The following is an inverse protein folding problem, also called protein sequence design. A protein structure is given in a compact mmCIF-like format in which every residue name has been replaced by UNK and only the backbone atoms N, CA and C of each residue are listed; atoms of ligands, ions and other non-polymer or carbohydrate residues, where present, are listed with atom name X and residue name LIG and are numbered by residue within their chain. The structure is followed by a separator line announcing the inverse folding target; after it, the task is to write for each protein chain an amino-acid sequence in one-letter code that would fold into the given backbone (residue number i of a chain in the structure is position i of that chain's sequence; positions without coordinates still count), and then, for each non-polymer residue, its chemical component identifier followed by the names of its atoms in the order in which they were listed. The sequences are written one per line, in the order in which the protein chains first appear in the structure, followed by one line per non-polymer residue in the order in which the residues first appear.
data_IF_563774677407
#
_entry.id   IF_563774677407
#
_cell.length_a   1.000
_cell.length_b   1.000
_cell.length_c   1.000
_cell.angle_alpha   90.00
_cell.angle_beta   90.00
_cell.angle_gamma   90.00
#
_symmetry.space_group_name_H-M   'P 1'
#
loop_
_entity.id
_entity.type
_entity.pdbx_description
1 polymer ?
#
# COMPACT_ATOMS: atom_id res chain seq x y z
N UNK A 1 3.49 -19.32 12.17
CA UNK A 1 2.05 -19.81 12.72
C UNK A 1 1.26 -18.92 12.71
N UNK A 2 -0.30 -18.73 11.66
CA UNK A 2 -1.02 -17.33 12.26
C UNK A 2 -1.29 -17.69 13.86
N UNK A 3 -1.69 -16.57 14.62
CA UNK A 3 -2.09 -15.93 15.56
C UNK A 3 -3.42 -16.02 15.57
N UNK A 4 -3.49 -16.06 14.71
CA UNK A 4 -5.45 -16.19 14.63
C UNK A 4 -6.39 -17.47 14.01
N UNK A 5 -7.13 -17.78 14.24
CA UNK A 5 -8.05 -18.76 13.77
C UNK A 5 -8.20 -18.52 12.10
N UNK A 6 -8.09 -19.29 11.32
CA UNK A 6 -8.33 -19.48 10.12
C UNK A 6 -9.01 -20.60 9.21
N UNK A 7 -9.24 -20.65 8.04
CA UNK A 7 -9.86 -21.78 7.90
C UNK A 7 -8.63 -22.80 7.14
N UNK A 8 -7.61 -22.69 7.62
CA UNK A 8 -6.82 -24.01 7.46
C UNK A 8 -5.74 -23.15 8.80
N UNK A 9 -5.70 -23.00 9.89
CA UNK A 9 -5.50 -23.05 11.17
C UNK A 9 -6.62 -22.98 12.09
N UNK A 10 -7.51 -24.34 12.13
CA UNK A 10 -8.56 -23.79 12.76
C UNK A 10 -8.38 -23.87 14.13
N UNK A 11 -7.21 -23.91 15.03
CA UNK A 11 -7.12 -23.80 16.03
C UNK A 11 -6.20 -22.83 16.86
N UNK A 12 -6.53 -22.11 17.62
CA UNK A 12 -5.12 -21.53 18.52
C UNK A 12 -4.77 -21.73 19.77
N UNK A 13 -3.48 -21.36 20.15
CA UNK A 13 -3.26 -21.94 21.39
C UNK A 13 -4.39 -21.57 22.62
N UNK A 14 -4.62 -21.96 23.58
CA UNK A 14 -5.68 -21.60 24.34
C UNK A 14 -5.44 -19.98 25.38
N UNK A 15 -6.46 -19.14 25.42
CA UNK A 15 -6.60 -18.32 25.97
C UNK A 15 -5.68 -16.80 25.39
N UNK A 16 -5.84 -17.00 24.12
CA UNK A 16 -5.35 -16.01 22.88
C UNK A 16 -6.91 -15.27 22.61
N UNK A 17 -6.93 -13.57 22.47
CA UNK A 17 -7.96 -13.31 22.11
C UNK A 17 -8.24 -12.89 20.40
N UNK A 18 -8.96 -13.14 19.97
CA UNK A 18 -9.31 -12.65 19.09
C UNK A 18 -10.31 -11.66 18.09
N UNK A 19 -9.24 -10.89 18.58
CA UNK A 19 -10.08 -8.69 17.83
C UNK A 19 -10.71 -9.04 16.35
N UNK A 20 -11.70 -8.72 16.03
CA UNK A 20 -12.66 -7.38 15.34
C UNK A 20 -12.94 -6.26 15.35
N UNK A 21 -12.64 -5.80 14.03
CA UNK A 21 -12.61 -4.64 13.59
C UNK A 21 -14.13 -4.29 12.91
N UNK A 22 -14.85 -3.19 13.09
CA UNK A 22 -16.23 -2.08 12.63
C UNK A 22 -15.87 -1.61 12.20
N UNK A 23 -16.20 -0.04 11.12
CA UNK A 23 -16.27 0.80 10.56
C UNK A 23 -18.04 1.35 10.52
N UNK A 24 -18.66 1.44 11.52
CA UNK A 24 -19.97 1.55 10.65
C UNK A 24 -20.18 3.19 9.95
N UNK A 25 -19.76 4.30 10.49
CA UNK A 25 -19.51 5.57 9.87
C UNK A 25 -18.49 6.53 9.61
N UNK A 26 -18.27 6.74 8.45
CA UNK A 26 -17.30 8.02 8.22
C UNK A 26 -17.75 9.25 7.76
N UNK A 27 -17.65 10.03 8.13
CA UNK A 27 -18.13 11.83 7.82
C UNK A 27 -17.11 12.76 7.95
N UNK A 28 -17.14 14.32 7.36
CA UNK A 28 -16.27 15.15 7.21
C UNK A 28 -16.76 16.00 7.04
N UNK A 29 -16.59 17.21 8.19
CA UNK A 29 -17.10 18.32 8.18
C UNK A 29 -15.38 19.67 8.39
N UNK A 30 -15.32 20.73 6.85
CA UNK A 30 -14.32 21.33 7.02
C UNK A 30 -12.65 20.05 6.66
N UNK A 31 -12.15 20.16 7.71
CA UNK A 31 -10.63 19.06 7.50
C UNK A 31 -11.28 17.74 8.45
N UNK A 32 -12.28 17.81 8.98
CA UNK A 32 -12.02 17.17 10.91
C UNK A 32 -13.17 15.88 10.18
N UNK A 33 -12.36 15.14 10.66
CA UNK A 33 -13.07 13.44 10.41
C UNK A 33 -13.84 13.13 11.62
N UNK A 34 -14.90 12.70 11.59
CA UNK A 34 -15.60 11.77 12.87
C UNK A 34 -15.68 10.16 12.11
N UNK A 35 -15.13 9.75 13.40
CA UNK A 35 -15.54 8.11 12.96
C UNK A 35 -16.19 7.09 13.38
N UNK A 36 -17.21 6.82 13.28
CA UNK A 36 -18.03 5.90 14.33
C UNK A 36 -17.48 4.30 13.76
N UNK A 37 -16.51 3.55 15.07
CA UNK A 37 -16.29 2.69 14.97
C UNK A 37 -16.30 1.71 16.13
N UNK A 38 -16.03 -0.07 16.34
CA UNK A 38 -15.67 -0.67 17.33
C UNK A 38 -15.27 -1.79 17.35
N UNK A 39 -14.22 -2.21 18.24
CA UNK A 39 -13.62 -3.35 18.36
C UNK A 39 -13.70 -4.25 19.45
N UNK A 40 -14.27 -5.11 18.48
CA UNK A 40 -14.74 -7.01 19.55
C UNK A 40 -13.41 -7.79 19.57
N UNK A 41 -13.60 -8.23 20.96
CA UNK A 41 -12.26 -9.16 21.93
C UNK A 41 -13.40 -10.57 21.94
N UNK A 42 -13.31 -11.46 21.15
CA UNK A 42 -13.86 -12.69 21.47
C UNK A 42 -15.13 -12.69 21.02
N UNK A 43 -15.79 -11.86 20.00
CA UNK A 43 -17.23 -11.79 19.95
C UNK A 43 -18.23 -10.15 20.96
N UNK A 44 -17.33 -9.87 21.49
CA UNK A 44 -17.71 -8.79 22.28
C UNK A 44 -17.03 -7.26 22.75
N UNK A 45 -18.26 -6.39 22.77
CA UNK A 45 -17.62 -4.90 22.10
C UNK A 45 -16.47 -4.78 23.54
N UNK A 46 -14.99 -4.41 23.29
CA UNK A 46 -14.47 -4.14 24.02
C UNK A 46 -14.36 -2.40 24.80
N UNK A 47 -14.07 -2.38 25.58
CA UNK A 47 -13.83 -1.12 26.59
C UNK A 47 -12.75 -0.85 26.54
N UNK A 48 -11.68 0.28 26.50
CA UNK A 48 -10.80 0.67 25.77
C UNK A 48 -10.55 1.52 27.39
N UNK A 49 -9.37 1.48 27.46
CA UNK A 49 -8.76 2.37 29.24
C UNK A 49 -8.89 4.21 28.64
N UNK A 50 -9.53 4.80 30.05
CA UNK A 50 -10.22 5.97 29.82
C UNK A 50 -9.12 6.95 29.38
N UNK A 51 -9.23 8.16 28.76
CA UNK A 51 -8.19 9.12 28.24
C UNK A 51 -7.41 9.55 29.20
N UNK A 52 -5.73 9.60 29.12
CA UNK A 52 -5.31 10.19 30.21
C UNK A 52 -4.23 11.00 29.73
N UNK A 53 -3.23 12.30 30.15
CA UNK A 53 -2.46 12.55 29.98
C UNK A 53 -0.95 11.72 28.86
N UNK A 54 -0.52 11.72 28.17
CA UNK A 54 1.08 10.77 27.81
C UNK A 54 0.62 9.51 27.27
N UNK A 55 -0.33 8.95 26.98
CA UNK A 55 -0.80 8.09 26.14
C UNK A 55 -0.58 6.65 26.32
N UNK A 56 -0.96 6.26 27.28
CA UNK A 56 -1.23 5.12 27.83
C UNK A 56 -1.62 4.03 26.68
N UNK A 57 -1.10 2.74 27.78
CA UNK A 57 -1.85 1.66 26.54
C UNK A 57 -3.58 1.41 26.92
N UNK A 58 -3.80 1.34 25.06
CA UNK A 58 -5.29 1.44 25.35
C UNK A 58 -6.31 0.30 25.55
N UNK A 59 -5.82 -0.95 25.90
CA UNK A 59 -6.76 -2.16 26.60
C UNK A 59 -5.25 -2.57 27.52
N UNK A 60 -6.32 -2.59 28.98
CA UNK A 60 -5.12 -3.60 29.87
C UNK A 60 -5.14 -4.95 29.36
N UNK A 61 -4.14 -5.22 29.90
CA UNK A 61 -3.18 -6.72 29.36
C UNK A 61 -2.60 -6.56 28.17
N UNK A 62 -2.77 -5.19 27.09
CA UNK A 62 -2.43 -5.33 25.70
C UNK A 62 -0.96 -3.97 25.60
N UNK A 63 -0.67 -4.15 24.58
CA UNK A 63 0.27 -2.93 24.21
C UNK A 63 -0.13 -3.09 22.48
N UNK A 64 0.48 -1.97 22.31
CA UNK A 64 0.26 -1.60 20.60
C UNK A 64 -1.38 -1.05 21.05
N UNK A 65 -1.60 -1.33 19.57
CA UNK A 65 -3.20 -0.97 18.89
C UNK A 65 -3.48 -0.56 17.72
N UNK A 66 -4.40 -0.71 17.32
CA UNK A 66 -4.93 -0.20 16.16
C UNK A 66 -5.07 1.31 15.88
N UNK A 67 -5.00 1.69 14.28
CA UNK A 67 -4.46 2.78 14.08
C UNK A 67 -5.39 3.23 12.73
N UNK A 68 -5.96 4.55 12.28
CA UNK A 68 -7.02 5.02 11.11
C UNK A 68 -5.80 5.11 10.10
N UNK A 69 -6.15 4.70 9.12
CA UNK A 69 -5.75 5.43 7.91
C UNK A 69 -6.37 6.45 6.82
N UNK A 70 -5.96 7.54 6.44
CA UNK A 70 -7.00 8.03 6.56
C UNK A 70 -6.26 8.81 4.62
N UNK A 71 -6.87 7.51 3.52
CA UNK A 71 -6.43 8.61 1.96
C UNK A 71 -7.97 9.04 1.82
N UNK A 72 -7.22 9.82 0.61
CA UNK A 72 -8.41 10.76 -0.65
C UNK A 72 -7.13 10.77 -1.78
N UNK A 73 -8.01 11.56 -2.75
CA UNK A 73 -8.02 11.73 -4.03
C UNK A 73 -7.84 13.39 -3.94
N UNK A 74 -6.86 14.06 -4.17
CA UNK A 74 -6.73 15.45 -5.20
C UNK A 74 -7.10 15.39 -6.34
N UNK A 75 -7.25 16.61 -7.36
CA UNK A 75 -6.87 16.72 -8.43
C UNK A 75 -5.53 16.48 -9.50
N UNK A 76 -4.86 15.56 -10.07
CA UNK A 76 -3.71 15.62 -10.37
C UNK A 76 -3.90 15.91 -11.96
N UNK A 77 -2.69 16.26 -13.13
CA UNK A 77 -2.58 15.56 -14.54
C UNK A 77 -4.17 16.62 -15.08
N UNK A 78 -4.70 17.22 -14.69
CA UNK A 78 -6.02 18.09 -15.01
C UNK A 78 -7.45 17.12 -14.92
N UNK A 79 -7.00 15.59 -13.91
CA UNK A 79 -8.63 14.83 -14.09
C UNK A 79 -8.67 14.91 -12.03
N UNK A 80 -9.80 14.78 -11.70
CA UNK A 80 -10.16 14.22 -10.41
C UNK A 80 -10.05 12.34 -10.86
N UNK A 81 -8.62 12.01 -10.31
CA UNK A 81 -9.01 10.78 -10.06
C UNK A 81 -9.47 9.32 -9.68
N UNK A 82 -9.65 8.57 -10.15
CA UNK A 82 -10.45 7.59 -9.50
C UNK A 82 -9.54 6.79 -8.69
N UNK A 83 -8.10 6.84 -8.18
CA UNK A 83 -7.16 6.51 -7.39
C UNK A 83 -7.09 7.43 -6.37
N UNK A 84 -6.97 6.43 -5.12
CA UNK A 84 -5.80 7.43 -3.66
C UNK A 84 -4.83 8.08 -4.40
N UNK A 85 -4.70 9.21 -4.58
CA UNK A 85 -3.26 9.71 -4.70
C UNK A 85 -2.59 10.35 -3.23
N UNK A 86 -3.36 10.70 -2.21
CA UNK A 86 -2.91 11.27 -1.26
C UNK A 86 -1.85 12.48 -1.36
N UNK A 87 -2.21 13.13 -2.49
CA UNK A 87 -1.42 14.34 -2.86
C UNK A 87 -0.96 15.09 -1.85
N UNK A 88 -0.04 15.54 -1.65
CA UNK A 88 0.99 16.58 -0.72
C UNK A 88 1.49 15.81 0.46
N UNK A 89 1.48 14.56 0.83
CA UNK A 89 2.19 13.63 1.70
C UNK A 89 3.42 12.69 0.78
N UNK A 90 4.63 12.73 1.20
CA UNK A 90 5.62 12.49 1.15
C UNK A 90 5.49 10.71 0.35
N UNK A 91 5.48 10.36 -1.10
CA UNK A 91 5.44 9.29 -1.23
C UNK A 91 4.31 8.51 -1.66
N UNK A 92 2.96 9.65 -1.23
CA UNK A 92 1.47 9.28 -1.49
C UNK A 92 0.80 8.58 0.03
N UNK A 93 1.88 8.21 0.62
CA UNK A 93 1.76 7.88 2.14
C UNK A 93 0.46 8.48 2.63
N UNK A 94 -0.44 7.26 3.20
CA UNK A 94 -1.83 8.05 3.86
C UNK A 94 -0.99 8.58 5.31
N UNK A 95 -2.05 10.16 5.79
CA UNK A 95 -1.80 10.24 6.95
C UNK A 95 -2.54 8.63 8.20
N UNK A 96 -1.45 8.08 9.32
CA UNK A 96 -1.91 7.30 10.21
C UNK A 96 -2.09 8.01 11.28
N UNK A 97 -3.43 7.68 11.71
CA UNK A 97 -3.93 8.48 13.77
C UNK A 97 -3.81 7.08 14.16
N UNK A 98 -2.88 6.78 15.95
CA UNK A 98 -3.32 5.91 15.99
C UNK A 98 -4.42 6.62 17.40
N UNK A 99 -5.52 4.85 18.10
CA UNK A 99 -6.18 5.03 19.25
C UNK A 99 -5.46 5.42 20.19
N UNK A 100 -4.18 5.37 20.31
CA UNK A 100 -3.72 5.52 21.66
C UNK A 100 -3.54 7.24 21.54
N UNK A 101 -3.28 7.70 20.53
CA UNK A 101 -3.23 8.94 20.07
C UNK A 101 -4.41 10.35 20.25
N UNK A 102 -5.80 9.42 19.95
CA UNK A 102 -6.76 9.81 20.40
C UNK A 102 -7.25 9.93 21.59
N UNK A 103 -6.99 9.07 22.53
CA UNK A 103 -7.15 9.16 23.91
C UNK A 103 -5.86 9.65 25.18
N UNK A 104 -4.84 10.52 24.26
CA UNK A 104 -3.82 11.32 24.88
C UNK A 104 -4.44 12.67 25.05
N UNK A 105 -5.03 12.90 26.42
CA UNK A 105 -5.04 13.91 26.27
C UNK A 105 -4.31 15.31 25.92
N UNK A 106 -3.43 14.70 26.03
CA UNK A 106 -2.22 16.37 25.31
C UNK A 106 -1.72 16.41 24.23
N UNK A 107 -2.56 15.15 23.70
CA UNK A 107 -2.91 15.46 22.03
C UNK A 107 -4.35 15.72 21.27
N UNK A 108 -5.30 16.18 22.14
CA UNK A 108 -6.87 16.45 21.82
C UNK A 108 -6.83 17.63 20.92
N UNK A 109 -6.07 18.73 20.89
CA UNK A 109 -6.48 19.97 20.44
C UNK A 109 -5.10 19.72 19.05
N UNK A 110 -4.44 18.96 19.02
CA UNK A 110 -3.72 18.31 17.35
C UNK A 110 -4.30 17.56 16.98
N UNK A 111 -4.19 16.39 17.04
CA UNK A 111 -4.79 15.33 16.88
C UNK A 111 -6.31 14.75 16.74
N UNK A 112 -6.92 14.92 17.84
CA UNK A 112 -8.22 15.00 17.97
C UNK A 112 -8.55 13.99 19.31
N UNK A 113 -9.71 13.68 19.42
CA UNK A 113 -10.53 13.01 20.52
C UNK A 113 -11.16 11.69 20.55
N UNK A 114 -11.37 10.62 21.07
CA UNK A 114 -12.13 9.62 21.00
C UNK A 114 -13.04 9.52 22.20
N UNK A 115 -14.23 9.74 22.00
CA UNK A 115 -15.47 9.37 22.96
C UNK A 115 -15.74 8.41 23.70
N UNK A 116 -16.36 8.54 25.42
CA UNK A 116 -17.04 7.05 25.68
C UNK A 116 -17.05 5.94 24.64
N UNK A 117 -17.38 4.54 25.08
CA UNK A 117 -18.20 3.79 24.19
C UNK A 117 -19.78 4.23 24.38
N UNK A 118 -20.98 4.01 23.32
CA UNK A 118 -22.00 4.31 22.84
C UNK A 118 -22.89 2.92 24.03
N UNK A 119 -24.22 2.63 24.21
CA UNK A 119 -24.90 1.62 25.03
C UNK A 119 -24.54 0.11 23.67
N UNK A 120 -24.13 -0.06 22.50
CA UNK A 120 -23.74 -1.00 21.48
C UNK A 120 -22.28 -0.95 21.34
N UNK A 121 -21.69 -0.43 22.15
CA UNK A 121 -19.72 -0.50 21.80
C UNK A 121 -19.28 0.19 21.04
N UNK A 122 -19.99 1.34 20.49
CA UNK A 122 -19.47 2.13 19.46
C UNK A 122 -18.63 2.81 19.81
N UNK A 123 -17.10 3.81 19.57
CA UNK A 123 -16.86 4.87 19.58
C UNK A 123 -16.71 5.73 18.84
N UNK A 124 -16.90 7.27 19.33
CA UNK A 124 -16.74 8.02 18.35
C UNK A 124 -15.38 8.66 17.99
N UNK A 125 -14.65 8.52 17.05
CA UNK A 125 -13.00 9.17 16.82
C UNK A 125 -13.46 10.55 16.36
N UNK A 126 -12.76 12.20 17.09
CA UNK A 126 -13.01 13.17 16.20
C UNK A 126 -11.57 13.13 15.71
N UNK A 127 -10.83 13.26 14.32
CA UNK A 127 -9.89 13.72 13.91
C UNK A 127 -9.84 14.74 13.39
N UNK A 128 -8.68 15.42 14.05
CA UNK A 128 -8.25 16.68 13.25
C UNK A 128 -7.41 16.80 12.20
N UNK A 129 -7.24 18.06 11.12
CA UNK A 129 -6.22 17.86 10.00
C UNK A 129 -6.27 16.49 9.38
N UNK A 130 -7.91 15.84 9.33
CA UNK A 130 -7.75 14.71 8.45
C UNK A 130 -7.64 14.06 7.17
N UNK A 131 -8.26 15.13 6.53
CA UNK A 131 -7.85 15.19 5.14
C UNK A 131 -7.61 16.98 4.72
N UNK A 132 -6.88 17.26 3.31
CA UNK A 132 -6.86 18.58 2.84
C UNK A 132 -8.38 19.15 2.51
N UNK A 133 -8.37 20.45 2.69
CA UNK A 133 -9.03 20.70 1.31
C UNK A 133 -9.70 20.07 0.04
N UNK A 134 -10.96 20.29 -0.43
CA UNK A 134 -10.74 19.84 -1.52
C UNK A 134 -10.68 18.28 -1.90
N UNK A 135 -10.18 17.11 -1.25
CA UNK A 135 -10.10 15.83 -1.02
C UNK A 135 -11.49 15.50 -1.01
N UNK A 136 -11.11 14.49 -2.36
CA UNK A 136 -12.46 13.52 -3.05
C UNK A 136 -12.19 12.40 -2.46
N UNK A 137 -12.88 11.52 -2.69
CA UNK A 137 -12.69 9.63 -2.97
C UNK A 137 -11.55 9.84 -1.26
N UNK A 138 -12.52 10.11 -0.40
CA UNK A 138 -11.87 10.00 1.06
C UNK A 138 -12.41 8.84 1.56
N UNK A 139 -11.46 8.43 2.50
CA UNK A 139 -11.72 7.19 2.85
C UNK A 139 -10.89 6.67 4.73
N UNK A 140 -11.54 6.12 5.26
CA UNK A 140 -11.11 5.53 6.68
C UNK A 140 -11.00 4.48 6.52
N UNK A 141 -9.54 3.98 6.42
CA UNK A 141 -8.91 2.59 7.06
C UNK A 141 -8.88 1.87 8.75
N UNK A 142 -9.23 0.54 8.80
CA UNK A 142 -8.80 0.61 10.20
C UNK A 142 -7.96 -0.59 10.52
N UNK A 143 -6.81 -0.69 10.81
CA UNK A 143 -5.56 -1.58 10.43
C UNK A 143 -5.01 -1.85 12.08
N UNK A 144 -3.93 -2.42 11.95
CA UNK A 144 -3.20 -2.84 13.33
C UNK A 144 -4.09 -3.77 13.89
N UNK A 145 -3.33 -3.98 15.19
CA UNK A 145 -3.00 -4.97 15.80
C UNK A 145 -2.76 -4.74 17.35
N UNK A 146 -3.30 -5.45 18.60
CA UNK A 146 -3.02 -5.17 19.71
C UNK A 146 -1.63 -6.31 20.09
N UNK A 147 -1.34 -6.27 20.72
CA UNK A 147 -0.13 -7.75 21.13
C UNK A 147 -0.47 -8.05 22.86
N UNK A 148 -1.00 -9.12 22.90
CA UNK A 148 -1.23 -9.69 24.17
C UNK A 148 -0.34 -9.57 24.97
N UNK A 149 -0.15 -9.20 26.31
CA UNK A 149 1.11 -9.45 27.34
C UNK A 149 1.08 -10.88 27.79
N UNK A 150 -0.06 -11.63 27.85
CA UNK A 150 -0.23 -13.08 28.77
C UNK A 150 -1.51 -13.41 28.60
N UNK A 151 -1.29 -14.92 27.57
CA UNK A 151 -0.02 -15.44 27.09
C UNK A 151 0.46 -14.23 26.02
N UNK A 152 1.69 -14.47 25.92
CA UNK A 152 2.40 -13.08 24.53
C UNK A 152 2.25 -13.61 23.18
N UNK A 153 1.03 -12.86 23.15
CA UNK A 153 1.22 -12.91 21.53
C UNK A 153 0.68 -11.66 20.31
N UNK A 154 0.91 -11.15 19.26
CA UNK A 154 0.74 -10.24 18.31
C UNK A 154 -1.02 -10.80 18.18
N UNK A 155 -1.85 -10.11 18.31
CA UNK A 155 -3.42 -10.28 17.73
C UNK A 155 -3.76 -9.70 16.15
N UNK A 156 -3.21 -10.07 15.19
CA UNK A 156 -3.25 -9.74 13.97
C UNK A 156 -4.92 -9.23 13.60
N UNK A 157 -5.57 -8.44 13.23
CA UNK A 157 -6.67 -8.70 12.77
C UNK A 157 -6.94 -7.64 11.37
N UNK A 158 -8.54 -8.25 10.89
CA UNK A 158 -8.80 -7.80 9.69
C UNK A 158 -9.20 -6.61 9.58
N UNK A 159 -8.66 -6.22 9.05
CA UNK A 159 -8.39 -4.68 8.13
C UNK A 159 -10.21 -4.15 7.90
N UNK A 160 -10.35 -3.41 8.39
CA UNK A 160 -11.54 -2.40 7.69
C UNK A 160 -11.24 -1.55 7.06
N UNK A 161 -12.36 -0.92 5.58
CA UNK A 161 -12.13 0.14 5.57
C UNK A 161 -13.19 0.77 5.49
N UNK A 162 -14.12 2.08 4.96
CA UNK A 162 -15.19 2.45 4.76
C UNK A 162 -14.87 3.94 4.24
N UNK A 163 -16.02 3.90 3.08
CA UNK A 163 -16.28 5.70 2.03
C UNK A 163 -16.45 6.81 3.23
N UNK A 164 -16.13 7.80 3.39
CA UNK A 164 -16.57 9.15 3.94
C UNK A 164 -17.71 9.24 3.01
N UNK A 165 -18.98 9.34 4.02
CA UNK A 165 -20.55 9.63 3.41
C UNK A 165 -20.20 10.80 2.81
N UNK A 166 -21.53 10.74 2.13
CA UNK A 166 -21.47 11.49 -0.41
C UNK A 166 -20.04 11.44 -0.99
N UNK A 167 -18.79 10.95 -0.66
CA UNK A 167 -17.63 10.54 -1.35
C UNK A 167 -18.26 9.19 -2.13
N UNK A 168 -17.49 9.35 -3.57
CA UNK A 168 -17.27 8.34 -4.48
C UNK A 168 -16.70 6.93 -3.60
N UNK A 169 -17.52 5.89 -3.53
CA UNK A 169 -16.53 4.58 -3.05
C UNK A 169 -15.49 4.26 -4.47
N UNK A 170 -14.46 4.02 -3.96
CA UNK A 170 -12.85 3.87 -5.02
C UNK A 170 -13.66 2.10 -5.12
N UNK A 171 -13.16 2.21 -6.79
CA UNK A 171 -13.48 0.45 -7.41
C UNK A 171 -12.98 -0.05 -6.81
N UNK A 172 -13.68 -1.83 -6.71
CA UNK A 172 -13.28 -3.18 -5.83
C UNK A 172 -13.22 -4.03 -7.12
N UNK A 173 -12.41 -4.03 -7.51
CA UNK A 173 -11.33 -5.10 -9.09
C UNK A 173 -11.28 -6.41 -8.26
N UNK A 174 -10.84 -6.43 -7.29
CA UNK A 174 -10.02 -7.84 -6.58
C UNK A 174 -11.23 -8.18 -5.53
N UNK A 175 -11.36 -9.67 -5.23
CA UNK A 175 -11.80 -10.25 -4.22
C UNK A 175 -10.72 -10.61 -3.07
N UNK A 176 -10.65 -9.86 -1.67
CA UNK A 176 -9.80 -10.31 -0.98
C UNK A 176 -10.17 -11.71 -0.48
N UNK A 177 -10.88 -12.53 -0.68
CA UNK A 177 -11.14 -14.04 -0.52
C UNK A 177 -10.39 -14.48 -1.27
N UNK A 178 -10.09 -14.21 -2.61
CA UNK A 178 -9.80 -15.25 -3.60
C UNK A 178 -8.04 -14.88 -3.38
N UNK A 179 -7.53 -14.29 -2.79
CA UNK A 179 -6.16 -14.30 -2.10
C UNK A 179 -5.76 -15.49 -1.07
N UNK A 180 -6.49 -15.77 0.00
CA UNK A 180 -6.69 -16.62 0.89
C UNK A 180 -6.26 -18.09 0.09
N UNK A 181 -6.85 -18.02 -1.17
CA UNK A 181 -7.16 -19.83 -1.39
C UNK A 181 -5.18 -20.37 -2.22
N UNK A 182 -4.83 -19.18 -1.92
CA UNK A 182 -2.93 -19.50 -1.44
C UNK A 182 -2.16 -19.23 -0.38
N UNK A 183 -2.61 -17.59 -0.09
CA UNK A 183 -1.79 -17.23 1.05
C UNK A 183 -2.67 -17.33 3.00
N UNK A 184 -3.95 -18.34 2.60
CA UNK A 184 -4.76 -18.22 3.76
C UNK A 184 -4.92 -17.03 4.50
N UNK A 185 -4.37 -16.28 5.29
CA UNK A 185 -4.54 -14.59 5.28
C UNK A 185 -3.73 -13.70 4.60
N UNK A 186 -3.56 -13.03 3.64
CA UNK A 186 -2.87 -12.22 2.97
C UNK A 186 -2.53 -11.08 4.32
N UNK A 187 -1.17 -11.00 5.13
CA UNK A 187 -0.82 -10.30 6.17
C UNK A 187 0.09 -9.41 5.48
N UNK A 188 0.73 -8.39 5.30
CA UNK A 188 1.19 -7.56 5.13
C UNK A 188 1.89 -6.32 6.14
N UNK A 189 3.31 -6.13 6.22
CA UNK A 189 3.86 -5.15 6.92
C UNK A 189 3.73 -5.70 8.67
N UNK A 190 4.21 -7.38 8.86
CA UNK A 190 4.56 -7.58 10.27
C UNK A 190 2.99 -7.66 10.82
N UNK A 191 2.23 -7.70 9.98
CA UNK A 191 0.26 -8.09 10.11
C UNK A 191 0.05 -7.43 10.94
N UNK A 192 0.11 -5.80 10.18
CA UNK A 192 -0.57 -4.84 10.15
C UNK A 192 -1.29 -4.51 9.17
N UNK A 193 -1.76 -4.90 8.05
CA UNK A 193 -2.57 -5.07 6.97
C UNK A 193 -2.62 -6.18 6.61
N UNK A 194 -4.31 -6.82 6.75
CA UNK A 194 -4.18 -8.25 6.89
C UNK A 194 -5.88 -8.21 6.00
N UNK A 195 -5.91 -9.34 5.20
CA UNK A 195 -6.73 -10.16 4.58
C UNK A 195 -7.82 -8.43 3.30
N UNK A 196 -7.88 -7.60 3.55
CA UNK A 196 -8.35 -6.75 3.43
C UNK A 196 -7.84 -5.94 2.07
N UNK A 197 -8.21 -5.93 0.90
CA UNK A 197 -7.11 -5.19 -0.32
C UNK A 197 -7.34 -4.21 -0.40
N UNK A 198 -8.65 -3.64 -0.17
CA UNK A 198 -8.97 -2.42 0.16
C UNK A 198 -8.32 -0.92 0.63
N UNK A 199 -7.48 -1.87 1.98
CA UNK A 199 -6.88 -1.30 2.61
C UNK A 199 -5.16 -1.10 2.63
N UNK A 200 -4.42 -1.98 1.41
CA UNK A 200 -3.82 -2.06 0.79
C UNK A 200 -3.33 -0.62 -0.35
N UNK A 201 -4.31 -0.67 -1.39
CA UNK A 201 -4.56 0.43 -1.94
C UNK A 201 -4.72 2.01 -1.16
N UNK A 202 -4.96 1.94 -0.10
CA UNK A 202 -4.59 3.37 0.71
C UNK A 202 -2.98 3.91 0.92
N UNK A 203 -2.24 2.94 0.76
CA UNK A 203 -1.07 3.59 0.60
C UNK A 203 -0.08 3.20 -0.62
N UNK A 204 -0.32 2.15 -1.10
CA UNK A 204 0.34 1.17 -2.64
C UNK A 204 -0.70 2.28 -3.71
N UNK A 205 -0.41 3.58 -3.89
CA UNK A 205 -0.80 3.90 -4.73
C UNK A 205 0.12 4.82 -5.97
N UNK A 206 -0.56 5.28 -7.01
CA UNK A 206 -0.13 5.33 -8.12
C UNK A 206 1.22 6.81 -7.95
N UNK A 207 1.40 7.55 -7.12
CA UNK A 207 2.77 8.22 -6.90
C UNK A 207 3.51 7.61 -6.47
N UNK A 208 3.48 5.97 -5.62
CA UNK A 208 4.33 5.68 -4.72
C UNK A 208 5.23 4.89 -5.35
N UNK A 209 6.71 4.68 -4.95
CA UNK A 209 7.52 4.25 -5.67
C UNK A 209 8.97 3.35 -4.24
N UNK A 210 9.41 2.53 -4.81
CA UNK A 210 10.67 2.22 -3.42
C UNK A 210 11.51 3.08 -3.36
N UNK A 211 11.40 2.58 -1.95
CA UNK A 211 12.83 3.59 -1.09
C UNK A 211 13.95 2.84 -0.68
N UNK A 212 14.37 1.91 -1.25
CA UNK A 212 15.45 1.09 -0.83
C UNK A 212 17.24 2.09 -1.54
N UNK A 213 16.56 2.74 -2.84
CA UNK A 213 18.05 3.60 -2.70
C UNK A 213 18.11 4.87 -1.90
N UNK A 214 17.02 4.62 -0.95
CA UNK A 214 17.39 5.93 0.55
C UNK A 214 17.95 5.52 1.46
N UNK A 215 18.52 3.57 1.88
CA UNK A 215 19.16 3.20 2.71
C UNK A 215 20.44 3.84 3.18
N UNK A 216 20.98 4.35 4.13
CA UNK A 216 22.77 5.10 4.69
C UNK A 216 23.32 3.74 4.69
N UNK A 217 24.53 4.74 3.99
CA UNK A 217 26.23 3.98 3.85
C UNK A 217 26.41 3.05 5.14
N UNK A 218 26.22 4.05 5.64
CA UNK A 218 25.94 3.32 7.89
C UNK A 218 25.88 1.79 7.98
N UNK A 219 24.26 1.58 7.33
CA UNK A 219 23.04 0.88 7.59
C UNK A 219 23.75 -0.23 6.39
N UNK A 220 23.62 -0.28 5.43
CA UNK A 220 24.83 -1.45 4.46
C UNK A 220 25.96 -1.61 4.96
N UNK A 221 27.07 -0.91 5.35
CA UNK A 221 28.35 -1.04 5.50
C UNK A 221 28.03 -1.91 7.46
N UNK A 222 27.20 -1.87 7.69
CA UNK A 222 27.07 -2.55 8.87
C UNK A 222 25.76 -4.01 8.85
N UNK A 223 25.74 -4.18 7.53
CA UNK A 223 24.93 -5.67 7.64
C UNK A 223 25.66 -6.86 8.04
N UNK A 224 25.13 -7.88 8.20
CA UNK A 224 25.80 -9.09 8.66
C UNK A 224 26.40 -9.88 7.24
N UNK A 225 27.21 -10.05 6.94
CA UNK A 225 27.27 -10.67 5.81
C UNK A 225 27.01 -12.17 5.41
N UNK A 226 26.59 -12.88 7.15
CA UNK A 226 25.96 -14.05 6.90
C UNK A 226 24.13 -13.64 6.77
N UNK A 227 24.23 -12.59 6.88
CA UNK A 227 22.86 -12.46 6.79
C UNK A 227 22.02 -12.93 5.50
N UNK A 228 20.73 -13.50 5.08
CA UNK A 228 19.67 -13.34 4.29
C UNK A 228 19.88 -11.96 2.88
N UNK A 229 19.56 -10.91 3.72
CA UNK A 229 19.55 -9.41 3.15
C UNK A 229 21.30 -9.23 2.68
N UNK A 230 22.21 -9.76 3.21
CA UNK A 230 23.25 -10.08 2.60
C UNK A 230 23.49 -10.60 1.02
N UNK A 231 23.34 -12.10 1.32
CA UNK A 231 23.21 -12.20 0.47
C UNK A 231 22.49 -12.38 -0.64
N UNK A 232 21.05 -11.26 -0.18
CA UNK A 232 20.22 -11.19 -1.44
C UNK A 232 20.60 -10.30 -2.67
N UNK A 233 21.26 -9.14 -1.27
CA UNK A 233 22.05 -8.19 -2.12
C UNK A 233 23.16 -8.30 -3.41
N UNK A 234 23.70 -9.46 -3.04
CA UNK A 234 24.93 -9.99 -3.69
C UNK A 234 24.67 -10.87 -4.81
N UNK A 235 23.51 -11.78 -4.39
CA UNK A 235 22.69 -12.29 -5.63
C UNK A 235 22.08 -11.28 -6.91
N UNK A 236 21.89 -9.87 -6.67
CA UNK A 236 21.47 -8.51 -7.13
C UNK A 236 22.54 -8.11 -8.00
N UNK A 237 24.14 -8.07 -7.43
CA UNK A 237 25.26 -7.70 -7.96
C UNK A 237 25.46 -6.43 -7.09
N UNK A 238 24.73 -6.05 -5.72
CA UNK A 238 25.12 -5.26 -5.03
C UNK A 238 26.34 -4.87 -4.05
N UNK A 239 26.87 -4.86 -3.89
CA UNK A 239 28.36 -4.70 -2.71
C UNK A 239 27.25 -3.72 -1.67
N UNK A 240 27.27 -4.38 -0.50
CA UNK A 240 26.96 -3.31 0.49
C UNK A 240 28.20 -2.64 0.93
N UNK A 241 29.30 -2.63 0.54
CA UNK A 241 30.37 -2.06 1.30
C UNK A 241 31.06 -1.02 0.72
N UNK A 242 30.84 -0.60 -0.70
CA UNK A 242 30.87 0.23 -1.56
C UNK A 242 30.43 1.70 -1.04
N UNK A 243 31.19 2.70 -1.10
CA UNK A 243 30.18 4.21 -1.15
C UNK A 243 29.01 4.53 -1.71
N UNK A 244 28.06 4.65 -1.35
CA UNK A 244 26.39 5.08 -1.55
C UNK A 244 26.15 3.47 -2.29
N UNK A 245 26.34 2.73 -1.74
CA UNK A 245 25.71 1.21 -2.11
C UNK A 245 24.38 0.95 -2.88
N UNK A 246 23.50 1.59 -1.75
CA UNK A 246 21.98 1.60 -1.84
C UNK A 246 21.54 1.90 -3.20
N UNK A 247 22.61 3.15 -4.04
CA UNK A 247 21.64 3.48 -5.11
C UNK A 247 21.91 2.60 -6.97
N UNK A 248 22.81 1.30 -6.20
CA UNK A 248 22.38 0.60 -7.22
C UNK A 248 21.32 -0.43 -6.80
N UNK A 249 20.64 -0.04 -5.73
CA UNK A 249 19.48 -0.91 -5.93
C UNK A 249 18.16 -0.31 -6.91
N UNK A 250 17.11 -1.01 -7.40
CA UNK A 250 16.08 -1.17 -8.48
C UNK A 250 15.00 -0.27 -7.40
N UNK A 251 14.84 1.07 -8.50
CA UNK A 251 13.89 1.51 -8.31
C UNK A 251 12.71 1.49 -9.11
N UNK A 252 11.40 1.17 -8.61
CA UNK A 252 10.30 0.93 -9.40
C UNK A 252 8.59 1.20 -8.85
N UNK A 253 7.77 1.36 -9.33
CA UNK A 253 6.14 1.96 -8.86
C UNK A 253 6.08 0.62 -8.02
N UNK A 254 5.72 1.15 -6.28
CA UNK A 254 5.30 0.63 -5.01
C UNK A 254 3.32 0.48 -5.72
N UNK A 255 3.23 1.28 -6.44
CA UNK A 255 1.49 0.93 -6.79
C UNK A 255 1.02 -0.06 -6.94
N UNK A 256 -0.27 -0.53 -6.57
CA UNK A 256 -0.69 -1.87 -6.08
C UNK A 256 -0.67 -2.57 -7.15
N UNK A 257 -1.08 -2.43 -8.24
CA UNK A 257 -1.42 -3.26 -9.41
C UNK A 257 -0.22 -3.69 -10.10
N UNK A 258 0.24 -2.73 -9.97
CA UNK A 258 2.07 -2.95 -10.85
C UNK A 258 2.53 -3.77 -9.87
N UNK A 259 2.56 -3.39 -8.53
CA UNK A 259 3.51 -4.47 -7.44
C UNK A 259 2.53 -5.91 -7.73
N UNK A 260 1.75 -6.13 -7.66
CA UNK A 260 1.52 -7.01 -7.20
C UNK A 260 1.39 -8.16 -8.40
N UNK A 261 1.13 -7.89 -9.74
CA UNK A 261 1.23 -8.47 -10.84
C UNK A 261 3.03 -8.56 -11.53
N UNK A 262 3.57 -7.56 -10.92
CA UNK A 262 4.88 -8.26 -10.55
C UNK A 262 5.76 -8.98 -10.08
N UNK A 263 5.23 -9.02 -8.77
CA UNK A 263 5.54 -10.55 -7.64
C UNK A 263 5.06 -11.87 -8.01
N UNK A 264 3.89 -11.95 -8.87
CA UNK A 264 2.65 -12.99 -9.28
C UNK A 264 3.71 -13.35 -10.63
N UNK A 265 3.96 -12.51 -11.18
CA UNK A 265 4.52 -13.08 -12.79
C UNK A 265 5.88 -13.47 -12.03
N UNK A 266 6.86 -12.71 -11.42
CA UNK A 266 7.81 -13.51 -10.83
C UNK A 266 8.84 -13.73 -11.79
N UNK A 267 9.02 -15.60 -11.94
CA UNK A 267 9.69 -16.06 -12.67
C UNK A 267 9.28 -16.01 -13.79
N UNK A 268 8.48 -15.74 -14.23
CA UNK A 268 8.19 -15.42 -16.21
C UNK A 268 8.54 -14.31 -16.66
N UNK A 269 8.60 -13.46 -15.64
CA UNK A 269 9.35 -12.12 -16.56
C UNK A 269 10.43 -12.27 -17.32
N UNK A 270 11.08 -11.51 -17.95
CA UNK A 270 12.13 -11.56 -18.81
C UNK A 270 12.72 -10.45 -17.72
N UNK A 271 12.55 -9.02 -17.21
CA UNK A 271 12.98 -8.67 -16.40
C UNK A 271 12.58 -8.62 -14.41
N UNK A 272 13.53 -9.55 -13.67
CA UNK A 272 12.71 -9.98 -12.42
C UNK A 272 12.14 -8.48 -11.79
N UNK A 273 11.48 -8.66 -10.32
CA UNK A 273 10.56 -7.81 -10.43
C UNK A 273 11.54 -8.02 -8.40
N UNK A 274 11.92 -6.80 -8.34
CA UNK A 274 13.07 -6.57 -7.30
C UNK A 274 12.34 -5.45 -6.31
N UNK A 275 12.40 -5.94 -5.14
CA UNK A 275 11.49 -4.67 -4.58
C UNK A 275 12.60 -4.61 -3.50
N UNK A 276 13.37 -3.31 -2.92
CA UNK A 276 13.51 -2.86 -2.00
C UNK A 276 13.07 -1.64 -1.12
N UNK A 277 12.52 -1.54 0.09
CA UNK A 277 12.41 -0.73 0.94
C UNK A 277 13.17 0.07 1.95
N UNK A 278 13.59 0.85 2.43
CA UNK A 278 14.15 1.49 3.42
C UNK A 278 13.17 1.63 4.19
N UNK A 279 13.16 1.21 5.31
CA UNK A 279 11.93 2.10 6.72
C UNK A 279 13.00 1.55 7.99
N UNK A 280 13.40 2.57 9.06
CA UNK A 280 13.59 2.56 10.45
C UNK A 280 14.51 2.26 10.54
N UNK A 281 15.40 2.50 9.64
CA UNK A 281 16.78 1.42 9.63
C UNK A 281 16.86 0.13 9.23
N UNK A 282 16.58 -0.74 8.50
CA UNK A 282 16.22 -1.77 8.38
C UNK A 282 15.58 -1.89 6.65
N UNK A 283 16.15 -2.73 5.80
CA UNK A 283 15.97 -2.97 4.31
C UNK A 283 14.80 -4.15 4.30
N UNK A 284 14.15 -4.05 3.84
CA UNK A 284 13.17 -5.20 3.36
C UNK A 284 13.30 -5.40 1.97
N UNK A 285 13.68 -6.96 1.44
CA UNK A 285 13.90 -7.22 0.00
C UNK A 285 13.10 -8.08 -0.34
N UNK A 286 12.45 -7.67 -1.57
CA UNK A 286 11.31 -9.05 -2.15
C UNK A 286 11.96 -9.29 -3.75
N UNK A 287 12.66 -10.46 -3.62
CA UNK A 287 12.73 -11.57 -4.69
C UNK A 287 12.00 -11.64 -5.45
N UNK A 288 11.65 -11.30 -6.17
CA UNK A 288 10.07 -11.84 -7.80
C UNK A 288 10.16 -12.54 -8.33
N UNK A 289 12.04 -12.97 -8.53
CA UNK A 289 12.31 -13.33 -9.72
C UNK A 289 12.36 -14.82 -9.26
N UNK A 290 12.25 -15.15 -8.22
CA UNK A 290 12.62 -16.24 -7.06
C UNK A 290 11.11 -16.93 -7.19
N UNK A 291 9.62 -16.22 -7.31
CA UNK A 291 8.54 -16.68 -6.78
C UNK A 291 7.92 -17.45 -8.27
N UNK A 292 7.33 -18.64 -8.07
CA UNK A 292 6.47 -19.06 -9.28
C UNK A 292 5.00 -19.07 -8.85
N UNK A 293 4.21 -18.46 -9.52
CA UNK A 293 2.58 -18.17 -9.34
C UNK A 293 2.18 -19.84 -9.46
N UNK A 294 1.77 -20.33 -8.41
CA UNK A 294 1.60 -21.47 -8.06
C UNK A 294 0.36 -21.90 -8.99
N UNK A 295 -0.72 -21.13 -9.66
CA UNK A 295 -1.86 -21.43 -10.41
C UNK A 295 -1.54 -21.10 -11.95
N UNK A 296 -3.00 -21.13 -12.63
CA UNK A 296 -2.45 -20.79 -14.06
C UNK A 296 -2.67 -18.82 -13.97
N UNK A 297 -0.89 -18.17 -14.36
CA UNK A 297 -0.69 -16.97 -14.27
C UNK A 297 -1.67 -16.11 -15.12
N UNK A 298 -1.94 -16.61 -16.49
CA UNK A 298 -2.58 -16.14 -17.22
C UNK A 298 -5.03 -16.11 -16.58
N UNK A 299 -4.91 -16.70 -15.34
CA UNK A 299 -6.20 -16.73 -15.34
C UNK A 299 -6.60 -15.74 -13.93
N UNK A 300 -6.81 -14.51 -15.07
CA UNK A 300 -7.14 -13.24 -14.17
C UNK A 300 -8.14 -13.46 -12.90
N UNK A 301 -8.84 -14.45 -12.98
CA UNK A 301 -9.85 -14.57 -11.81
C UNK A 301 -9.49 -15.30 -10.77
N UNK A 302 -8.23 -16.02 -10.98
CA UNK A 302 -7.58 -15.90 -9.65
C UNK A 302 -7.03 -14.80 -8.35
N UNK A 303 -7.93 -13.68 -9.29
CA UNK A 303 -7.63 -12.47 -8.06
C UNK A 303 -8.99 -11.71 -8.40
N UNK A 304 -9.16 -11.28 -9.64
CA UNK A 304 -10.06 -10.01 -9.99
C UNK A 304 -11.36 -10.64 -9.89
N UNK A 305 -12.54 -9.94 -9.21
CA UNK A 305 -13.89 -10.45 -9.67
C UNK A 305 -14.27 -10.58 -11.14
N UNK A 306 -15.30 -11.03 -11.79
CA UNK A 306 -15.51 -11.20 -12.72
C UNK A 306 -15.72 -11.03 -14.02
N UNK A 307 -15.28 -9.35 -13.65
CA UNK A 307 -15.08 -8.10 -14.89
C UNK A 307 -13.94 -7.52 -14.32
N UNK A 308 -13.46 -7.71 -13.27
CA UNK A 308 -12.57 -6.80 -12.54
C UNK A 308 -11.40 -6.35 -13.40
N UNK A 309 -11.31 -6.78 -14.63
CA UNK A 309 -9.75 -7.03 -15.57
C UNK A 309 -9.99 -6.69 -17.19
N UNK A 310 -11.24 -6.05 -17.19
CA UNK A 310 -11.67 -5.51 -18.56
C UNK A 310 -11.37 -4.64 -19.30
N UNK A 311 -10.82 -3.84 -18.33
CA UNK A 311 -9.88 -2.83 -18.86
C UNK A 311 -9.18 -1.71 -17.76
N UNK A 312 -8.63 -0.24 -18.13
CA UNK A 312 -8.42 0.52 -17.03
C UNK A 312 -9.18 1.36 -17.22
N UNK A 313 -9.82 1.88 -16.37
CA UNK A 313 -10.75 2.66 -16.17
C UNK A 313 -10.35 4.58 -16.59
N UNK A 314 -11.46 5.26 -17.80
CA UNK A 314 -10.89 6.69 -17.65
C UNK A 314 -10.47 7.96 -16.24
N UNK A 315 -9.52 8.06 -15.68
CA UNK A 315 -9.09 9.38 -14.97
C UNK A 315 -8.08 8.09 -13.62
N UNK A 316 -7.98 7.11 -14.48
CA UNK A 316 -6.99 6.49 -13.94
C UNK A 316 -5.67 6.79 -13.78
N UNK A 317 -4.65 7.32 -12.26
CA UNK A 317 -3.33 8.01 -12.59
C UNK A 317 -2.33 6.92 -13.25
N UNK A 318 -1.15 7.80 -14.19
CA UNK A 318 -0.13 6.79 -14.45
C UNK A 318 0.86 6.99 -13.01
N UNK A 319 1.10 5.29 -13.27
CA UNK A 319 2.59 4.51 -12.36
C UNK A 319 3.38 5.43 -11.83
N UNK A 320 4.25 6.40 -11.06
CA UNK A 320 5.35 6.57 -10.96
C UNK A 320 6.60 5.77 -10.63
N UNK A 321 7.25 4.96 -12.01
CA UNK A 321 8.22 4.06 -11.73
C UNK A 321 9.60 4.67 -10.71
N UNK A 322 10.42 5.41 -11.41
CA UNK A 322 11.16 6.03 -10.70
C UNK A 322 11.17 7.77 -10.12
N UNK A 323 11.80 7.95 -8.86
CA UNK A 323 11.45 9.49 -8.05
C UNK A 323 12.27 9.96 -8.61
N UNK A 324 12.53 11.55 -9.27
CA UNK A 324 13.67 12.03 -9.25
C UNK A 324 13.29 13.18 -9.38
N UNK A 325 13.92 14.38 -8.59
CA UNK A 325 13.48 15.75 -8.24
C UNK A 325 14.69 16.74 -9.08
N UNK A 326 15.28 15.85 -10.61
CA UNK A 326 16.25 16.32 -11.59
C UNK A 326 17.71 16.17 -10.60
N UNK A 327 17.86 16.32 -9.53
CA UNK A 327 19.07 16.10 -8.63
C UNK A 327 19.38 14.61 -8.78
N UNK A 328 18.18 13.62 -8.69
CA UNK A 328 18.95 12.25 -8.07
C UNK A 328 19.11 11.45 -9.67
N UNK A 329 18.21 11.56 -10.79
CA UNK A 329 18.74 10.77 -11.98
C UNK A 329 19.95 11.63 -12.33
N UNK A 330 19.99 12.79 -12.63
CA UNK A 330 20.90 13.64 -13.99
C UNK A 330 22.51 14.48 -12.92
N UNK A 331 22.52 14.17 -11.42
CA UNK A 331 23.03 14.58 -10.52
C UNK A 331 24.66 14.32 -10.42
N UNK A 332 25.56 14.50 -10.55
CA UNK A 332 27.21 14.30 -10.14
C UNK A 332 27.38 14.10 -8.83
N UNK A 333 27.52 13.10 -9.00
CA UNK A 333 28.06 12.39 -7.09
C UNK A 333 26.25 12.15 -6.12
N UNK A 334 25.48 11.54 -7.06
CA UNK A 334 24.25 11.40 -6.27
C UNK A 334 24.73 10.17 -4.80
N UNK A 335 24.03 10.46 -3.75
CA UNK A 335 23.64 9.93 -2.66
C UNK A 335 22.67 9.07 -2.28
N UNK A 336 22.19 8.55 -0.76
CA UNK A 336 21.01 7.81 -0.86
C UNK A 336 19.91 9.05 0.05
N UNK A 337 20.52 10.01 0.43
CA UNK A 337 19.46 11.35 0.79
C UNK A 337 19.26 12.24 -0.40
N UNK A 338 19.78 11.99 -1.61
CA UNK A 338 19.28 12.43 -2.70
C UNK A 338 18.08 12.01 -3.11
N UNK A 339 18.40 10.37 -2.92
CA UNK A 339 17.01 9.10 -3.07
C UNK A 339 16.11 9.89 -2.35
N UNK A 340 16.15 9.41 -1.14
CA UNK A 340 15.41 10.27 -0.35
C UNK A 340 14.44 11.40 -0.46
N UNK A 341 14.86 12.22 -0.63
CA UNK A 341 14.27 13.37 -1.16
C UNK A 341 13.77 13.81 -2.06
N UNK A 342 14.04 12.81 -3.47
CA UNK A 342 13.30 12.57 -4.33
C UNK A 342 11.70 11.76 -4.13
N UNK A 343 12.11 11.12 -3.09
CA UNK A 343 10.51 10.63 -2.89
C UNK A 343 9.15 11.25 -2.14
N UNK A 344 10.36 12.58 -1.60
CA UNK A 344 9.24 13.37 -0.45
C UNK A 344 7.89 14.28 -1.27
N UNK A 345 8.23 14.86 -2.57
CA UNK A 345 7.33 15.25 -3.43
C UNK A 345 7.17 14.67 -4.74
N UNK A 346 6.50 14.44 -5.19
CA UNK A 346 5.78 14.56 -7.19
C UNK A 346 6.64 15.47 -7.62
N UNK A 347 7.62 14.98 -8.40
CA UNK A 347 8.07 16.16 -9.70
C UNK A 347 8.42 15.68 -10.99
N UNK A 348 8.40 16.81 -11.55
CA UNK A 348 8.17 16.58 -13.62
C UNK A 348 8.94 15.68 -13.47
N UNK A 349 10.47 15.81 -12.83
CA UNK A 349 11.31 14.95 -14.04
C UNK A 349 11.45 13.08 -13.27
N UNK A 350 10.44 13.02 -12.45
CA UNK A 350 9.82 11.65 -12.03
C UNK A 350 9.60 10.94 -13.77
N UNK A 351 9.75 9.74 -13.53
CA UNK A 351 9.85 8.56 -14.71
C UNK A 351 8.63 7.82 -14.45
N UNK A 352 8.03 8.12 -15.14
CA UNK A 352 6.05 7.57 -15.48
C UNK A 352 6.43 6.64 -16.17
N UNK A 353 4.93 5.56 -16.11
CA UNK A 353 3.95 4.80 -17.36
C UNK A 353 2.32 4.69 -17.05
N UNK A 354 2.29 5.07 -18.33
CA UNK A 354 1.05 5.12 -18.75
C UNK A 354 -0.13 4.16 -18.16
N UNK A 355 -1.38 4.85 -17.76
CA UNK A 355 -1.82 3.87 -16.49
C UNK A 355 -2.64 2.68 -17.22
N UNK A 356 -2.99 2.31 -18.47
CA UNK A 356 -3.23 0.90 -19.01
C UNK A 356 -1.90 -0.05 -19.21
N UNK A 357 -1.01 1.36 -20.06
CA UNK A 357 0.27 0.01 -20.31
C UNK A 357 1.13 -0.42 -19.03
N UNK A 358 0.98 0.38 -18.14
CA UNK A 358 1.60 -0.44 -16.43
C UNK A 358 1.10 -1.08 -15.83
N UNK A 359 -0.47 -1.21 -16.65
CA UNK A 359 -1.08 -3.09 -16.04
C UNK A 359 -1.05 -3.75 -16.36
N UNK A 360 -0.03 -3.88 -17.87
CA UNK A 360 -0.02 -4.49 -18.43
C UNK A 360 1.60 -5.08 -18.70
N UNK A 361 2.67 -4.03 -18.72
CA UNK A 361 3.72 -4.04 -18.55
C UNK A 361 4.77 -5.12 -17.18
N UNK A 362 3.67 -4.96 -16.09
CA UNK A 362 3.96 -5.59 -15.11
C UNK A 362 4.34 -7.45 -14.87
N UNK A 363 3.58 -7.69 -16.42
CA UNK A 363 4.13 -9.15 -16.44
C UNK A 363 4.19 -8.95 -17.96
N UNK A 364 3.97 -8.31 -18.83
CA UNK A 364 4.50 -8.61 -20.42
C UNK A 364 5.79 -7.43 -20.73
N UNK A 365 7.05 -7.63 -19.91
CA UNK A 365 7.92 -6.67 -19.96
C UNK A 365 9.05 -7.18 -21.31
N UNK A 366 8.80 -8.13 -22.02
CA UNK A 366 9.84 -8.72 -23.26
C UNK A 366 10.02 -6.79 -24.17
N UNK A 367 10.78 -6.74 -24.95
CA UNK A 367 11.10 -5.53 -25.20
C UNK A 367 10.34 -5.75 -26.90
N UNK A 368 9.89 -6.71 -26.88
CA UNK A 368 8.38 -7.17 -28.32
C UNK A 368 7.44 -6.71 -27.66
N UNK A 369 6.96 -6.43 -26.27
CA UNK A 369 5.61 -6.50 -26.02
C UNK A 369 5.71 -4.24 -25.62
N UNK A 370 6.48 -3.84 -24.98
CA UNK A 370 6.86 -2.73 -24.61
C UNK A 370 7.02 -2.21 -26.10
N UNK A 371 7.61 -2.33 -27.40
CA UNK A 371 7.89 -1.84 -28.55
C UNK A 371 5.94 -2.04 -29.05
N UNK A 372 5.25 -2.68 -29.20
CA UNK A 372 3.99 -3.08 -29.23
C UNK A 372 2.97 -1.83 -28.91
N UNK A 373 3.25 -1.67 -27.10
CA UNK A 373 2.60 -1.12 -26.08
C UNK A 373 2.72 0.38 -26.64
N UNK A 374 3.77 0.31 -27.10
CA UNK A 374 4.49 2.29 -27.53
C UNK A 374 4.05 2.69 -28.93
N UNK A 375 3.74 1.89 -29.77
CA UNK A 375 3.10 1.87 -30.80
C UNK A 375 1.62 2.21 -30.87
N UNK A 376 0.85 1.74 -29.51
CA UNK A 376 -0.18 1.99 -29.51
C UNK A 376 -0.30 3.27 -28.61
N UNK A 377 0.76 4.07 -28.43
CA UNK A 377 0.46 5.32 -27.70
C UNK A 377 0.58 5.23 -26.66
N UNK A 378 1.00 3.68 -25.71
CA UNK A 378 1.70 3.60 -24.21
C UNK A 378 2.88 4.26 -24.25
N UNK A 379 3.33 4.66 -23.03
CA UNK A 379 4.78 5.28 -22.77
C UNK A 379 5.36 4.28 -21.40
N UNK A 380 6.58 4.01 -21.35
CA UNK A 380 6.92 3.26 -20.37
C UNK A 380 8.38 4.08 -19.86
N UNK A 381 8.73 4.69 -18.55
CA UNK A 381 9.94 5.06 -18.12
C UNK A 381 9.86 6.67 -19.26
N UNK A 382 9.19 7.58 -19.17
CA UNK A 382 9.06 8.60 -19.59
C UNK A 382 8.98 9.87 -18.41
N UNK A 383 9.60 10.97 -18.67
CA UNK A 383 9.46 12.05 -17.71
C UNK A 383 8.00 12.56 -17.45
N UNK A 384 7.86 12.48 -16.20
CA UNK A 384 6.24 13.16 -16.19
C UNK A 384 5.83 14.45 -17.10
N UNK A 385 6.60 15.59 -17.01
CA UNK A 385 6.79 16.20 -18.28
C UNK A 385 5.77 16.10 -20.06
N UNK A 386 6.41 14.89 -20.18
CA UNK A 386 6.20 14.49 -21.34
C UNK A 386 4.95 13.41 -21.83
N UNK A 387 4.42 12.90 -20.55
CA UNK A 387 3.57 11.85 -19.95
C UNK A 387 2.57 12.32 -20.64
N UNK A 388 1.97 11.65 -21.67
CA UNK A 388 0.21 11.65 -22.32
C UNK A 388 -0.55 10.33 -22.06
N UNK A 389 -1.05 10.58 -20.73
CA UNK A 389 -1.97 9.28 -20.44
C UNK A 389 -3.33 9.22 -21.80
N UNK A 390 -3.70 10.18 -22.81
CA UNK A 390 -4.41 10.23 -23.30
C UNK A 390 -4.20 10.07 -24.88
N UNK A 391 -2.70 9.54 -24.77
CA UNK A 391 -2.23 8.87 -26.08
C UNK A 391 -3.08 7.06 -25.97
N UNK A 392 -3.17 6.80 -25.15
CA UNK A 392 -3.35 5.09 -25.29
C UNK A 392 -4.29 4.72 -25.49
N UNK A 393 -4.39 3.97 -27.11
CA UNK A 393 -5.53 3.69 -27.93
C UNK A 393 -5.43 2.04 -27.46
N UNK A 394 -5.02 1.23 -26.48
CA UNK A 394 -5.08 0.25 -26.14
C UNK A 394 -6.35 -0.50 -25.72
N UNK A 395 -7.07 0.49 -25.48
CA UNK A 395 -8.75 0.09 -24.80
C UNK A 395 -9.63 -0.49 -26.35
N UNK A 396 -9.01 -0.03 -27.65
CA UNK A 396 -9.71 -0.05 -28.71
C UNK A 396 -9.62 -2.10 -29.31
N UNK A 397 -8.35 -2.68 -29.18
CA UNK A 397 -7.88 -3.40 -28.95
C UNK A 397 -8.35 -4.28 -27.67
N UNK A 398 -8.04 -3.99 -26.31
CA UNK A 398 -7.84 -4.76 -25.46
C UNK A 398 -9.19 -4.11 -24.06
N UNK A 399 -10.13 -3.75 -25.04
CA UNK A 399 -11.36 -3.16 -23.99
C UNK A 399 -11.86 -3.68 -23.79
N UNK A 400 -12.94 -3.87 -22.89
CA UNK A 400 -14.01 -4.73 -22.77
C UNK A 400 -14.78 -5.29 -24.08
N UNK A 401 -15.58 -6.08 -24.25
CA UNK A 401 -16.05 -6.85 -25.43
C UNK A 401 -15.20 -6.53 -26.49
N UNK A 402 -14.03 -5.94 -26.62
CA UNK A 402 -13.23 -5.55 -27.68
C UNK A 402 -12.51 -7.25 -28.26
N UNK A 403 -12.15 -7.32 -29.45
CA UNK A 403 -11.59 -8.45 -30.18
C UNK A 403 -10.63 -9.11 -29.12
N UNK A 404 -9.47 -8.44 -28.56
CA UNK A 404 -8.52 -9.08 -27.85
C UNK A 404 -9.16 -8.83 -26.22
N UNK A 405 -9.96 -8.72 -25.80
CA UNK A 405 -10.00 -8.16 -24.19
C UNK A 405 -9.31 -9.43 -23.58
N UNK A 406 -9.37 -8.86 -22.21
CA UNK A 406 -8.37 -9.96 -20.90
C UNK A 406 -9.16 -10.70 -21.20
N UNK A 407 -10.39 -11.09 -20.83
CA UNK A 407 -11.56 -11.84 -21.14
C UNK A 407 -11.57 -13.02 -21.78
N UNK A 408 -11.14 -12.81 -22.93
CA UNK A 408 -11.25 -13.75 -23.74
C UNK A 408 -10.02 -14.28 -24.30
N UNK A 409 -8.97 -13.79 -24.01
CA UNK A 409 -7.36 -13.83 -24.47
C UNK A 409 -6.57 -14.52 -23.04
N UNK A 410 -7.23 -14.41 -22.05
CA UNK A 410 -7.09 -14.57 -20.43
C UNK A 410 -7.92 -15.46 -19.75
#
# INVERSE_FOLDING_TARGET
MASNVTPHNPTIPAGLTTFTYEVKSAAVSGTTATVVFRINADGTPVTLNAAAAGGSASLTGYTGGPSFLLAYALDQEGVSPVDYNNLGLANGQPKTVSIADLRDTNKALTVGTLSAPDASGYYTATILSAFPADAKLRSVGLQGYFTQVSPAGARHAISVVKAVTGDTVRRKVIDSAKCAKCHEWFEGHGGNRVYEVQLCVQCHVPGMTTSGRGATDAYMNGLDPASATYATLTSWGVDPTVANAALALPQLTNNFKDMIHGIHAGKDRTEPFRDARDFRNALTLVDAGKIGFPGILNNCQSCHTYNGYDGVPAKTLASRQEADNGVFLNGTNRTPADAKAALATINDDDMMTTPFTASCVSCHDSSAAKAHMTLNGGQVLVKRTTLNSAAESCAVCHGASAEFAPSKVH
#
